data_IF_019292974700
#
_entry.id   IF_019292974700
#
_cell.length_a   1.000
_cell.length_b   1.000
_cell.length_c   1.000
_cell.angle_alpha   90.00
_cell.angle_beta   90.00
_cell.angle_gamma   90.00
#
_symmetry.space_group_name_H-M   'P 1'
#
loop_
_entity.id
_entity.type
_entity.pdbx_description
1 polymer ?
#
# COMPACT_ATOMS: atom_id res chain seq x y z
N UNK A 1 17.66 -15.03 -1.04
CA UNK A 1 15.99 -15.76 -1.73
C UNK A 1 15.82 -14.88 -2.64
N UNK A 2 14.80 -15.24 -3.00
CA UNK A 2 14.50 -14.71 -4.34
C UNK A 2 13.34 -13.18 -3.68
N UNK A 3 13.56 -11.99 -3.58
CA UNK A 3 12.94 -10.51 -3.49
C UNK A 3 11.37 -11.34 -3.44
N UNK A 4 10.73 -10.82 -2.19
CA UNK A 4 9.28 -10.93 -2.61
C UNK A 4 8.51 -9.35 -1.47
N UNK A 5 7.72 -8.95 -2.16
CA UNK A 5 7.06 -7.97 -1.47
C UNK A 5 6.09 -7.04 -2.20
N UNK A 6 5.57 -5.94 -1.92
CA UNK A 6 4.46 -5.20 -1.68
C UNK A 6 5.47 -3.80 -2.39
N UNK A 7 5.37 -3.04 -3.53
CA UNK A 7 6.20 -2.06 -3.18
C UNK A 7 4.93 -0.86 -4.30
N UNK A 8 4.84 0.49 -3.64
CA UNK A 8 4.20 1.58 -4.20
C UNK A 8 5.28 1.82 -5.27
N UNK A 9 4.20 2.21 -6.74
CA UNK A 9 5.23 3.15 -7.75
C UNK A 9 4.61 3.86 -8.23
N UNK A 10 5.29 5.06 -8.49
CA UNK A 10 5.22 6.43 -9.08
C UNK A 10 4.38 6.67 -7.40
N UNK A 11 4.70 6.80 -6.47
CA UNK A 11 4.15 7.52 -5.38
C UNK A 11 5.54 8.26 -4.07
N UNK A 12 5.08 9.34 -4.02
CA UNK A 12 5.70 10.21 -3.03
C UNK A 12 6.30 9.45 -1.86
N UNK A 13 7.40 10.06 -0.94
CA UNK A 13 7.64 9.22 0.22
C UNK A 13 6.52 8.99 1.23
N UNK A 14 6.85 8.26 1.99
CA UNK A 14 5.64 7.60 2.98
C UNK A 14 5.77 7.92 4.48
N UNK A 15 4.99 8.96 4.80
CA UNK A 15 5.08 9.24 6.70
C UNK A 15 4.98 7.33 7.00
N UNK A 16 5.89 7.98 7.83
CA UNK A 16 6.27 6.14 8.19
C UNK A 16 5.30 6.06 10.21
N UNK A 17 4.32 6.91 10.23
CA UNK A 17 4.59 6.96 11.30
C UNK A 17 2.50 7.17 11.36
N UNK A 18 1.67 7.20 10.46
CA UNK A 18 0.67 6.99 9.84
C UNK A 18 0.50 5.75 8.60
N UNK A 19 1.70 5.67 8.02
CA UNK A 19 1.71 4.77 6.64
C UNK A 19 1.05 5.42 5.83
N UNK A 20 1.10 6.98 5.42
CA UNK A 20 0.49 7.66 4.34
C UNK A 20 1.25 7.66 3.29
N UNK A 21 0.95 7.78 2.14
CA UNK A 21 1.33 8.78 0.85
C UNK A 21 1.02 9.86 0.46
N UNK A 22 1.92 10.90 1.06
CA UNK A 22 0.91 12.06 0.20
C UNK A 22 0.24 11.91 -1.42
N UNK A 23 -0.88 12.78 -1.52
CA UNK A 23 -2.05 13.05 -2.59
C UNK A 23 -1.38 14.60 -3.17
N UNK A 24 -1.62 14.71 -4.44
CA UNK A 24 -1.49 15.96 -5.27
C UNK A 24 -2.87 17.00 -4.42
N UNK A 25 -3.77 16.63 -3.86
CA UNK A 25 -4.50 17.37 -2.60
C UNK A 25 -3.97 17.46 -1.19
N UNK A 26 -3.87 18.72 -1.35
CA UNK A 26 -3.21 19.04 0.15
C UNK A 26 -4.29 18.52 0.94
N UNK A 27 -4.17 17.99 2.42
CA UNK A 27 -5.44 17.53 3.24
C UNK A 27 -5.89 16.45 3.09
N UNK A 28 -5.46 15.58 1.63
CA UNK A 28 -5.58 14.34 1.47
C UNK A 28 -4.12 13.17 1.12
N UNK A 29 -4.63 12.13 2.47
CA UNK A 29 -3.17 11.02 2.40
C UNK A 29 -3.74 9.81 1.74
N UNK A 30 -3.21 9.11 1.06
CA UNK A 30 -3.32 7.63 0.30
C UNK A 30 -2.91 6.40 1.73
N UNK A 31 -3.63 5.49 1.82
CA UNK A 31 -2.95 4.17 2.60
C UNK A 31 -3.36 3.06 1.65
N UNK A 32 -1.79 2.41 1.36
CA UNK A 32 -2.48 1.05 0.59
C UNK A 32 -2.01 -0.14 1.64
N UNK A 33 -2.94 -0.85 1.17
CA UNK A 33 -2.64 -1.90 2.31
C UNK A 33 -3.41 -3.29 1.19
N UNK A 34 -2.48 -4.52 1.67
CA UNK A 34 -3.05 -5.69 1.16
C UNK A 34 -3.44 -6.69 2.27
N UNK A 35 -4.65 -7.50 2.09
CA UNK A 35 -5.36 -8.69 2.86
C UNK A 35 -4.58 -10.19 2.17
N UNK A 36 -4.38 -11.07 2.97
CA UNK A 36 -3.61 -12.12 2.51
C UNK A 36 -4.81 -13.15 2.66
N UNK A 37 -6.34 -12.69 2.91
CA UNK A 37 -6.85 -13.71 3.13
C UNK A 37 -7.33 -13.37 5.07
N UNK A 38 -6.41 -13.36 5.41
CA UNK A 38 -6.58 -13.38 7.59
C UNK A 38 -5.74 -12.11 7.73
N UNK A 39 -5.18 -11.08 7.48
CA UNK A 39 -4.43 -10.27 7.72
C UNK A 39 -3.85 -9.06 6.68
N UNK A 40 -3.85 -7.93 7.76
CA UNK A 40 -3.21 -7.15 6.02
C UNK A 40 -2.29 -6.25 6.37
N UNK A 41 -0.94 -6.34 5.31
CA UNK A 41 -0.38 -5.64 5.20
C UNK A 41 -0.15 -4.54 4.36
N UNK A 42 0.81 -3.21 5.46
CA UNK A 42 0.79 -1.95 4.98
C UNK A 42 1.93 -2.10 3.35
N UNK A 43 1.87 -1.19 3.21
CA UNK A 43 2.93 -0.97 1.84
C UNK A 43 4.08 0.26 2.46
N UNK A 44 5.49 0.19 2.04
CA UNK A 44 5.75 -1.29 1.68
C UNK A 44 6.20 -2.06 2.43
N UNK A 45 6.20 -3.45 1.86
CA UNK A 45 7.20 -4.54 2.33
C UNK A 45 7.53 -5.58 1.65
N UNK A 46 8.95 -5.81 2.10
CA UNK A 46 9.53 -6.44 0.97
C UNK A 46 10.36 -7.46 2.35
N UNK A 47 10.53 -8.91 1.44
CA UNK A 47 11.10 -9.94 2.25
C UNK A 47 12.30 -10.78 1.29
N UNK A 48 12.33 -11.69 1.73
CA UNK A 48 13.12 -12.83 0.55
C UNK A 48 12.27 -14.41 1.13
N UNK A 49 12.17 -15.10 0.04
CA UNK A 49 11.84 -16.11 0.20
C UNK A 49 13.09 -17.57 -0.32
N UNK A 50 12.93 -18.57 0.55
CA UNK A 50 13.96 -19.76 0.70
C UNK A 50 12.78 -20.79 0.19
N UNK A 51 13.28 -21.34 -1.12
CA UNK A 51 12.96 -22.54 -1.71
C UNK A 51 13.61 -23.44 -1.78
N UNK A 52 13.17 -25.00 -1.11
CA UNK A 52 13.78 -25.61 -0.81
C UNK A 52 14.41 -26.64 -2.45
N UNK A 53 13.88 -26.01 -3.83
CA UNK A 53 14.07 -26.34 -4.83
C UNK A 53 14.19 -25.30 -5.54
N UNK A 54 14.70 -25.10 -6.95
CA UNK A 54 15.20 -24.52 -7.69
C UNK A 54 13.97 -23.62 -8.37
N UNK A 55 12.59 -24.13 -8.07
CA UNK A 55 11.46 -23.56 -8.54
C UNK A 55 10.39 -23.49 -7.01
N UNK A 56 10.12 -22.27 -7.31
CA UNK A 56 8.93 -21.98 -6.16
C UNK A 56 7.89 -21.45 -6.82
N UNK A 57 6.57 -21.53 -6.62
CA UNK A 57 5.04 -20.62 -6.43
C UNK A 57 5.03 -19.75 -5.50
N UNK A 58 4.04 -18.37 -6.20
CA UNK A 58 3.89 -17.53 -5.11
C UNK A 58 2.28 -17.56 -5.55
N UNK A 59 1.47 -18.20 -4.82
CA UNK A 59 0.33 -18.81 -4.38
C UNK A 59 -0.72 -17.71 -3.18
N UNK A 60 -1.45 -16.71 -4.23
CA UNK A 60 -2.09 -16.02 -2.76
C UNK A 60 -3.41 -17.24 -2.72
N UNK A 61 -4.09 -16.80 -1.44
CA UNK A 61 -4.65 -17.56 -0.58
C UNK A 61 -6.23 -16.76 -1.27
N UNK A 62 -7.27 -17.58 -1.70
CA UNK A 62 -8.64 -16.89 -2.14
C UNK A 62 -9.04 -16.38 -1.15
N UNK A 63 -9.50 -15.06 -1.65
CA UNK A 63 -10.06 -13.99 -0.63
C UNK A 63 -8.79 -12.73 -0.08
N UNK A 64 -7.83 -13.07 -1.26
CA UNK A 64 -6.40 -12.49 -1.09
C UNK A 64 -7.49 -10.73 -2.11
N UNK A 65 -7.23 -8.92 -1.38
CA UNK A 65 -7.70 -8.02 -1.83
C UNK A 65 -6.59 -7.19 -1.59
N UNK A 66 -6.51 -6.23 -2.57
CA UNK A 66 -5.73 -4.50 -2.39
C UNK A 66 -6.85 -3.97 -1.50
N UNK A 67 -6.27 -3.15 -0.48
CA UNK A 67 -7.14 -1.85 0.14
C UNK A 67 -6.53 -1.02 -0.01
N UNK A 68 -7.68 0.53 -0.98
CA UNK A 68 -7.19 1.80 -0.95
C UNK A 68 -7.74 2.71 -0.28
N UNK A 69 -7.66 3.05 0.77
CA UNK A 69 -7.66 4.33 2.20
C UNK A 69 -7.47 5.76 1.70
N UNK A 70 -8.40 6.11 1.73
CA UNK A 70 -8.26 8.32 2.00
C UNK A 70 -8.47 8.69 3.19
N UNK A 71 -7.57 9.68 3.38
CA UNK A 71 -7.19 10.28 5.00
C UNK A 71 -7.48 11.53 4.76
N UNK A 72 -8.39 12.35 5.27
CA UNK A 72 -8.47 13.68 5.96
C UNK A 72 -7.05 13.91 6.94
N UNK A 73 -5.99 14.56 6.32
CA UNK A 73 -4.98 14.97 7.05
C UNK A 73 -4.90 16.10 7.32
N UNK A 74 -5.64 17.15 7.33
CA UNK A 74 -5.85 18.32 7.49
C UNK A 74 -7.39 19.01 7.90
N UNK A 75 -8.02 19.56 9.23
CA UNK A 75 -9.05 19.80 9.23
C UNK A 75 -9.99 20.68 8.32
N UNK A 76 -9.32 20.94 7.34
CA UNK A 76 -10.31 21.46 6.13
C UNK A 76 -9.38 20.78 5.21
N UNK A 77 -9.86 20.27 4.46
CA UNK A 77 -10.03 20.48 2.84
C UNK A 77 -10.36 21.07 1.36
N UNK A 78 -9.44 21.86 1.20
CA UNK A 78 -10.20 23.05 0.01
C UNK A 78 -9.88 22.35 -1.41
N UNK A 79 -10.92 22.27 -1.79
CA UNK A 79 -11.15 21.52 -3.47
C UNK A 79 -10.83 22.73 -3.98
N UNK A 80 -10.48 23.23 -4.92
CA UNK A 80 -9.97 24.55 -5.84
C UNK A 80 -10.79 24.24 -7.07
N UNK A 81 -11.30 22.96 -7.33
CA UNK A 81 -11.97 22.36 -8.80
C UNK A 81 -13.31 22.34 -8.24
N UNK A 82 -14.48 23.42 -8.95
CA UNK A 82 -15.84 22.75 -8.43
C UNK A 82 -16.42 21.45 -9.58
N UNK A 83 -15.34 21.08 -10.39
CA UNK A 83 -16.26 20.33 -11.32
C UNK A 83 -15.47 18.86 -10.93
N UNK A 84 -14.51 18.29 -9.99
CA UNK A 84 -14.27 17.72 -10.08
C UNK A 84 -12.41 17.23 -10.79
#
# INVERSE_FOLDING_TARGET
GTPFGKSPYNLGPQDTSTKLYPTSVPGIGLKLRWNNASAFGDFPSEGAMSFPSPMGRFIYSVGSYFRIELYKTQPTVSLKNPDG
#
